data_IF_383821146114
#
_entry.id   IF_383821146114
#
_cell.length_a   1.000
_cell.length_b   1.000
_cell.length_c   1.000
_cell.angle_alpha   90.00
_cell.angle_beta   90.00
_cell.angle_gamma   90.00
#
_symmetry.space_group_name_H-M   'P 1'
#
loop_
_entity.id
_entity.type
_entity.pdbx_description
1 polymer ?
#
# COMPACT_ATOMS: atom_id res chain seq x y z
N UNK A 1 -8.02 -7.93 25.82
CA UNK A 1 -9.10 -8.49 24.56
C UNK A 1 -8.63 -7.12 23.29
N UNK A 2 -7.91 -7.75 22.24
CA UNK A 2 -7.53 -6.80 21.57
C UNK A 2 -8.38 -6.18 20.53
N UNK A 3 -7.74 -4.96 19.98
CA UNK A 3 -9.09 -4.17 18.85
C UNK A 3 -8.20 -4.45 17.59
N UNK A 4 -9.20 -4.58 16.42
CA UNK A 4 -8.54 -4.20 14.93
C UNK A 4 -9.47 -3.19 14.86
N UNK A 5 -8.67 -2.73 14.02
CA UNK A 5 -9.39 -1.30 13.59
C UNK A 5 -8.86 -1.13 11.60
N UNK A 6 -9.94 -1.16 11.09
CA UNK A 6 -10.31 -0.85 9.60
C UNK A 6 -10.51 0.16 9.45
N UNK A 7 -9.58 0.59 8.26
CA UNK A 7 -10.17 2.02 7.55
C UNK A 7 -10.41 2.22 6.58
N UNK A 8 -11.62 2.31 5.81
CA UNK A 8 -12.25 2.21 4.58
C UNK A 8 -12.23 3.69 4.35
N UNK A 9 -11.81 4.35 3.37
CA UNK A 9 -12.12 6.07 2.94
C UNK A 9 -13.46 6.00 2.22
N UNK A 10 -14.81 6.04 2.40
CA UNK A 10 -15.56 6.56 1.89
C UNK A 10 -16.11 8.07 2.83
N UNK A 11 -15.36 8.91 2.15
CA UNK A 11 -14.94 10.33 3.13
C UNK A 11 -15.43 10.63 4.66
N UNK A 12 -14.33 10.29 4.72
CA UNK A 12 -14.23 11.29 5.97
C UNK A 12 -12.30 11.27 6.43
N UNK A 13 -11.61 12.47 6.24
CA UNK A 13 -10.48 12.50 7.16
C UNK A 13 -10.47 11.83 8.65
N UNK A 14 -9.94 10.62 9.15
CA UNK A 14 -9.65 10.56 10.07
C UNK A 14 -8.05 10.71 10.84
N UNK A 15 -8.20 11.99 11.47
CA UNK A 15 -6.45 12.08 11.66
C UNK A 15 -7.17 10.89 13.31
N UNK A 16 -6.27 10.26 13.64
CA UNK A 16 -5.98 9.62 14.66
C UNK A 16 -4.87 10.41 15.90
N UNK A 17 -5.49 11.44 16.18
CA UNK A 17 -4.33 11.87 17.32
C UNK A 17 -3.95 11.28 18.47
N UNK A 18 -3.42 10.51 19.01
CA UNK A 18 -3.15 9.98 20.12
C UNK A 18 -2.55 8.45 20.29
N UNK A 19 -1.78 8.06 20.95
CA UNK A 19 -1.25 6.38 21.18
C UNK A 19 -2.81 5.58 21.42
N UNK A 20 -2.34 4.39 20.31
CA UNK A 20 -3.41 3.23 20.30
C UNK A 20 -2.87 2.17 20.94
N UNK A 21 -2.72 2.03 22.15
CA UNK A 21 -1.97 0.87 22.95
C UNK A 21 -2.67 -0.45 22.75
N UNK A 22 -3.71 -0.94 22.14
CA UNK A 22 -4.17 -1.92 22.74
C UNK A 22 -5.18 -2.43 21.15
N UNK A 23 -4.21 -1.75 20.26
CA UNK A 23 -4.70 -2.01 18.80
C UNK A 23 -3.08 -2.74 18.29
N UNK A 24 -4.00 -4.06 17.54
CA UNK A 24 -2.97 -5.34 17.12
C UNK A 24 -3.21 -5.03 15.84
N UNK A 25 -4.14 -4.41 14.98
CA UNK A 25 -3.80 -4.84 13.43
C UNK A 25 -4.68 -3.49 13.16
N UNK A 26 -4.03 -3.16 12.03
CA UNK A 26 -4.40 -1.69 11.21
C UNK A 26 -4.65 -2.42 9.42
N UNK A 27 -5.62 -2.16 9.01
CA UNK A 27 -5.67 -2.34 7.40
C UNK A 27 -5.92 -0.69 7.02
N UNK A 28 -5.56 0.02 6.09
CA UNK A 28 -5.61 1.28 5.57
C UNK A 28 -5.82 0.78 4.17
N UNK A 29 -7.19 0.97 3.33
CA UNK A 29 -7.41 0.80 1.99
C UNK A 29 -8.21 1.70 1.34
N UNK A 30 -7.31 2.32 -0.06
CA UNK A 30 -8.78 2.88 -1.21
C UNK A 30 -8.67 4.46 -0.07
N UNK A 31 -8.27 5.02 0.38
CA UNK A 31 -7.46 6.46 1.08
C UNK A 31 -6.68 7.33 0.06
N UNK A 32 -7.05 8.55 0.07
CA UNK A 32 -6.22 9.61 -0.37
C UNK A 32 -5.37 9.89 0.34
N UNK A 33 -4.36 9.44 0.69
CA UNK A 33 -3.59 9.47 2.31
C UNK A 33 -2.59 10.52 1.68
N UNK A 34 -1.66 11.65 1.94
CA UNK A 34 -0.84 12.36 1.95
C UNK A 34 0.25 11.92 2.81
N UNK A 35 0.18 11.26 3.97
CA UNK A 35 1.10 10.35 4.36
C UNK A 35 0.53 9.22 5.60
N UNK A 36 1.02 8.49 6.34
CA UNK A 36 0.55 7.53 7.28
C UNK A 36 1.46 7.39 8.73
N UNK A 37 1.43 7.99 9.66
CA UNK A 37 1.77 7.88 10.73
C UNK A 37 1.31 7.89 12.15
N UNK A 38 1.47 7.04 12.71
CA UNK A 38 0.51 6.75 14.46
C UNK A 38 1.64 6.08 15.41
N UNK A 39 0.61 5.96 16.79
CA UNK A 39 1.44 5.57 17.91
C UNK A 39 0.78 4.59 18.07
N UNK A 40 1.14 3.29 17.68
CA UNK A 40 0.40 1.78 18.06
C UNK A 40 1.43 0.86 18.93
N UNK A 41 2.11 0.96 19.35
CA UNK A 41 3.22 0.43 20.30
C UNK A 41 3.33 -1.45 20.02
N UNK A 42 1.70 -2.04 20.20
CA UNK A 42 1.46 -3.61 20.05
C UNK A 42 0.66 -3.52 18.82
N UNK A 43 1.11 -2.71 17.74
CA UNK A 43 0.44 -3.30 16.59
C UNK A 43 1.18 -4.37 15.93
N UNK A 44 0.60 -5.43 15.58
CA UNK A 44 1.27 -6.86 15.36
C UNK A 44 1.31 -6.87 13.58
N UNK A 45 0.13 -6.54 13.04
CA UNK A 45 -0.07 -6.28 11.75
C UNK A 45 -0.55 -5.50 11.06
N UNK A 46 -0.01 -4.93 10.47
CA UNK A 46 -0.44 -3.65 9.07
C UNK A 46 -0.27 -4.21 7.70
N UNK A 47 -1.43 -3.54 7.40
CA UNK A 47 -1.87 -3.88 5.92
C UNK A 47 -2.31 -2.37 5.15
N UNK A 48 -1.93 -1.99 3.81
CA UNK A 48 -1.45 -0.67 3.76
C UNK A 48 -2.05 -1.37 1.97
N UNK A 49 -2.52 -0.76 1.05
CA UNK A 49 -3.34 -0.54 -0.06
C UNK A 49 -3.94 0.69 -0.13
N UNK A 50 -3.23 1.22 -1.56
CA UNK A 50 -3.35 2.85 -2.06
C UNK A 50 -2.40 3.45 -2.64
N UNK A 51 -1.85 4.51 -2.36
CA UNK A 51 -0.77 5.45 -4.01
C UNK A 51 0.49 5.31 -2.92
N UNK A 52 1.44 5.55 -3.28
CA UNK A 52 2.66 5.87 -3.05
C UNK A 52 2.29 6.86 -2.04
N UNK A 53 2.93 6.54 -0.28
CA UNK A 53 2.96 7.63 0.55
C UNK A 53 3.77 7.79 1.59
N UNK A 54 4.57 8.33 2.33
CA UNK A 54 5.58 8.44 3.46
C UNK A 54 4.29 7.60 4.54
N UNK A 55 5.61 6.00 4.67
CA UNK A 55 4.96 5.60 5.87
C UNK A 55 5.64 5.35 7.37
N UNK A 56 5.61 6.10 8.31
CA UNK A 56 6.37 5.50 9.35
C UNK A 56 5.71 5.04 10.34
N UNK A 57 6.23 3.68 10.96
CA UNK A 57 6.00 2.91 12.06
C UNK A 57 6.59 2.44 13.05
N UNK A 58 7.84 3.50 12.96
CA UNK A 58 8.84 3.61 13.79
C UNK A 58 8.29 3.69 15.53
N UNK A 59 6.99 4.07 15.87
CA UNK A 59 6.32 3.61 16.97
C UNK A 59 5.45 2.49 17.05
N UNK A 60 5.83 1.80 16.33
CA UNK A 60 5.22 0.34 16.49
C UNK A 60 6.14 -1.18 16.71
N UNK A 61 6.86 -0.82 17.69
CA UNK A 61 8.07 -1.95 18.43
C UNK A 61 7.22 -3.63 18.18
N UNK A 62 6.13 -3.85 18.56
CA UNK A 62 5.66 -5.13 18.47
C UNK A 62 5.55 -5.80 16.89
N UNK A 63 5.63 -5.16 15.58
CA UNK A 63 5.69 -4.92 14.18
C UNK A 63 5.87 -6.65 13.43
N UNK A 64 5.72 -7.36 13.69
CA UNK A 64 5.90 -8.64 13.00
C UNK A 64 5.67 -8.71 11.74
N UNK A 65 4.19 -8.38 10.65
CA UNK A 65 3.94 -8.72 9.63
C UNK A 65 3.26 -7.29 8.95
N UNK A 66 4.02 -7.01 7.57
CA UNK A 66 3.47 -5.77 6.84
C UNK A 66 3.27 -6.42 5.60
N UNK A 67 1.72 -5.82 5.23
CA UNK A 67 1.94 -6.61 3.37
C UNK A 67 1.31 -4.78 3.11
N UNK A 68 2.10 -4.52 2.01
CA UNK A 68 1.69 -3.30 1.06
C UNK A 68 1.55 -3.38 0.17
N UNK A 69 0.68 -2.64 -0.56
CA UNK A 69 0.34 -2.88 -2.14
C UNK A 69 -0.02 -1.35 -2.46
N UNK A 70 1.09 -1.09 -3.53
CA UNK A 70 1.21 0.29 -3.86
C UNK A 70 0.37 0.19 -5.78
N UNK A 71 -0.16 1.38 -5.86
CA UNK A 71 -0.29 1.78 -7.12
C UNK A 71 0.07 2.37 -7.90
N UNK A 72 0.36 1.78 -8.85
CA UNK A 72 1.61 2.70 -10.20
C UNK A 72 2.74 2.88 -9.43
N UNK A 73 3.04 2.52 -8.59
CA UNK A 73 4.49 2.65 -8.32
C UNK A 73 5.84 1.43 -8.88
N UNK A 74 7.36 1.69 -9.24
CA UNK A 74 7.81 1.17 -8.92
C UNK A 74 8.12 -0.12 -7.64
N UNK A 75 8.83 -1.32 -7.83
CA UNK A 75 9.09 -2.02 -6.48
C UNK A 75 10.39 -1.77 -5.79
N UNK A 76 11.04 -0.73 -6.84
CA UNK A 76 12.45 -0.02 -6.69
C UNK A 76 12.21 0.76 -5.52
N UNK A 77 11.96 2.09 -6.13
CA UNK A 77 11.14 2.87 -5.49
C UNK A 77 10.47 2.79 -3.57
N UNK A 78 9.47 1.69 -3.47
CA UNK A 78 9.31 1.31 -2.65
C UNK A 78 9.88 0.72 -1.98
N UNK A 79 11.15 0.10 -1.85
CA UNK A 79 11.62 -0.44 -1.64
C UNK A 79 12.64 0.26 -0.70
N UNK A 80 13.22 1.56 -1.24
CA UNK A 80 14.45 2.12 -1.12
C UNK A 80 13.21 2.97 0.57
N UNK A 81 12.14 3.31 -0.08
CA UNK A 81 11.17 4.13 1.11
C UNK A 81 11.20 3.27 2.27
N UNK A 82 10.62 1.72 2.09
CA UNK A 82 10.74 1.33 3.15
C UNK A 82 11.51 0.38 4.21
N UNK A 83 12.35 0.40 3.59
CA UNK A 83 13.95 -0.41 4.06
C UNK A 83 14.17 -0.01 5.32
N UNK A 84 13.92 1.42 5.70
CA UNK A 84 13.88 1.99 7.19
C UNK A 84 13.13 2.29 7.76
N UNK A 85 12.21 1.58 7.56
CA UNK A 85 10.50 1.25 8.33
C UNK A 85 10.19 0.82 8.99
N UNK A 86 10.96 -0.41 7.87
CA UNK A 86 10.15 -1.97 8.21
C UNK A 86 11.56 -2.66 9.39
N UNK A 87 12.36 -2.41 9.74
CA UNK A 87 13.61 -2.78 10.16
C UNK A 87 13.27 -4.18 10.89
N UNK A 88 12.23 -4.46 11.88
CA UNK A 88 11.62 -5.15 12.59
C UNK A 88 10.78 -6.24 12.05
N UNK A 89 9.90 -5.87 11.01
CA UNK A 89 9.01 -6.84 10.48
C UNK A 89 9.92 -8.24 9.84
N UNK A 90 9.21 -9.47 10.18
CA UNK A 90 9.30 -10.46 10.32
C UNK A 90 9.16 -11.21 8.93
N UNK A 91 7.68 -10.63 8.32
CA UNK A 91 6.78 -11.28 7.61
C UNK A 91 6.67 -9.73 6.27
N UNK A 92 7.38 -9.64 5.55
CA UNK A 92 6.87 -8.42 4.65
C UNK A 92 6.28 -9.22 3.00
N UNK A 93 4.98 -8.44 2.91
CA UNK A 93 4.88 -8.68 1.24
C UNK A 93 4.72 -7.50 0.80
N UNK A 94 5.22 -7.45 -0.07
CA UNK A 94 5.59 -5.90 -1.30
C UNK A 94 4.92 -6.58 -2.47
N UNK A 95 3.70 -5.85 -3.06
CA UNK A 95 3.01 -5.77 -4.58
C UNK A 95 3.03 -4.13 -4.81
N UNK A 96 2.90 -4.23 -6.21
CA UNK A 96 2.96 -2.69 -6.95
C UNK A 96 2.44 -3.11 -7.93
N UNK A 97 1.14 -2.41 -8.72
CA UNK A 97 1.04 -2.72 -9.78
C UNK A 97 1.66 -1.79 -10.78
N UNK A 98 2.29 -2.54 -11.54
CA UNK A 98 2.91 -2.27 -12.29
C UNK A 98 2.60 -1.23 -13.54
N UNK A 99 2.56 -0.29 -14.02
CA UNK A 99 1.75 0.15 -15.57
C UNK A 99 2.21 -0.45 -16.34
N UNK A 100 0.84 -1.02 -17.51
CA UNK A 100 1.54 -1.90 -18.45
C UNK A 100 2.55 -0.65 -19.17
N UNK A 101 3.52 -2.11 -20.21
CA UNK A 101 4.51 -1.26 -20.96
C UNK A 101 3.91 -0.85 -21.59
N UNK A 102 3.54 0.94 -22.52
CA UNK A 102 2.95 2.06 -22.81
C UNK A 102 3.28 0.90 -24.40
N UNK A 103 2.83 0.04 -24.61
CA UNK A 103 2.67 -0.56 -26.38
C UNK A 103 1.83 0.30 -26.75
N UNK A 104 2.10 1.25 -27.82
CA UNK A 104 1.64 2.10 -28.43
C UNK A 104 0.14 1.18 -29.15
N UNK A 105 -1.12 2.31 -28.63
CA UNK A 105 -1.91 1.24 -29.43
C UNK A 105 -2.20 0.80 -30.69
N UNK A 106 -2.41 -0.18 -31.27
CA UNK A 106 -1.93 -0.79 -32.55
C UNK A 106 -3.21 -0.61 -33.19
N UNK A 107 -2.99 0.98 -34.37
CA UNK A 107 -3.73 1.11 -34.79
C UNK A 107 -4.23 0.17 -35.38
N UNK A 108 -5.72 -0.05 -35.47
CA UNK A 108 -6.25 -1.15 -35.98
C UNK A 108 -6.30 -0.75 -37.52
N UNK A 109 -5.39 -1.50 -38.27
CA UNK A 109 -5.16 -1.63 -39.53
C UNK A 109 -5.99 -2.53 -39.99
N UNK A 110 -7.12 -2.09 -40.60
CA UNK A 110 -8.25 -3.66 -40.84
C UNK A 110 -7.68 -3.89 -42.15
N UNK A 111 -6.50 -4.36 -42.34
CA UNK A 111 -6.16 -5.52 -43.54
C UNK A 111 -7.71 -5.81 -44.43
N UNK A 112 -8.01 -5.33 -45.08
CA UNK A 112 -9.09 -6.30 -46.11
C UNK A 112 -7.89 -7.27 -47.25
N UNK A 113 -8.42 -8.28 -46.68
CA UNK A 113 -7.56 -9.53 -47.83
C UNK A 113 -8.60 -9.60 -48.82
N UNK A 114 -8.54 -8.79 -49.85
CA UNK A 114 -9.05 -8.66 -51.09
C UNK A 114 -8.62 -10.29 -51.70
N UNK A 115 -9.81 -11.41 -52.07
CA UNK A 115 -9.58 -12.92 -52.56
C UNK A 115 -8.64 -12.20 -53.80
N UNK A 116 -7.58 -13.09 -54.08
CA UNK A 116 -7.25 -13.39 -55.09
C UNK A 116 -8.18 -14.21 -56.45
N UNK A 117 -8.83 -13.47 -57.32
CA UNK A 117 -8.97 -14.58 -58.50
C UNK A 117 -8.32 -14.65 -59.09
#
# INVERSE_FOLDING_TARGET
MGRKLNICCQTAVTKVNGPLPHLLYLKIASCRLTNIAFHAVNLATFEYRGLAVPIDLSKSSELKCANIWYYGDTLEHTITVLANVLINVQHLTLDTACEPPKIPCLMHYRCKFSRMT
#
